data_IF_093169619099
#
_entry.id   IF_093169619099
#
_cell.length_a   1.000
_cell.length_b   1.000
_cell.length_c   1.000
_cell.angle_alpha   90.00
_cell.angle_beta   90.00
_cell.angle_gamma   90.00
#
_symmetry.space_group_name_H-M   'P 1'
#
loop_
_entity.id
_entity.type
_entity.pdbx_description
1 polymer ?
#
# COMPACT_ATOMS: atom_id res chain seq x y z
N UNK A 1 -5.20 10.55 8.18
CA UNK A 1 -5.80 9.50 8.91
C UNK A 1 -4.93 8.58 9.74
N UNK A 2 -4.91 8.17 11.16
CA UNK A 2 -3.97 7.46 11.87
C UNK A 2 -4.36 5.59 11.27
N UNK A 3 -2.96 5.10 10.88
CA UNK A 3 -2.36 3.86 11.01
C UNK A 3 -2.06 3.17 12.32
N UNK A 4 -2.75 2.26 12.44
CA UNK A 4 -2.03 1.40 13.73
C UNK A 4 -1.72 0.08 13.38
N UNK A 5 -0.18 0.07 13.63
CA UNK A 5 0.72 -1.33 13.09
C UNK A 5 1.09 -2.35 14.51
N UNK A 6 0.05 -3.32 14.55
CA UNK A 6 0.50 -4.47 15.25
C UNK A 6 2.04 -4.82 15.29
N UNK A 7 2.45 -5.90 16.33
CA UNK A 7 3.93 -6.47 16.20
C UNK A 7 3.89 -7.19 14.72
N UNK A 8 4.77 -7.03 13.76
CA UNK A 8 4.93 -8.22 12.57
C UNK A 8 3.99 -7.65 11.51
N UNK A 9 3.00 -6.48 11.87
CA UNK A 9 2.06 -6.21 10.70
C UNK A 9 2.86 -5.33 9.68
N UNK A 10 2.52 -5.83 8.45
CA UNK A 10 2.70 -5.13 7.25
C UNK A 10 1.79 -4.79 6.10
N UNK A 11 1.69 -4.07 5.22
CA UNK A 11 1.10 -3.77 4.28
C UNK A 11 1.33 -4.92 2.42
N UNK A 12 0.36 -4.58 1.94
CA UNK A 12 0.70 -5.26 0.43
C UNK A 12 1.85 -3.95 -0.24
N UNK A 13 2.58 -4.46 -0.78
CA UNK A 13 3.15 -3.82 -2.25
C UNK A 13 1.81 -2.91 -2.58
N UNK A 14 2.16 -1.38 -2.99
CA UNK A 14 0.84 -0.82 -2.79
C UNK A 14 1.31 0.73 -3.64
N UNK A 15 0.04 0.85 -4.48
CA UNK A 15 0.25 2.65 -5.10
C UNK A 15 -0.80 3.37 -4.65
N UNK A 16 -0.39 4.85 -4.66
CA UNK A 16 -1.12 5.78 -4.33
C UNK A 16 -2.75 6.47 -4.94
N UNK A 17 -3.01 6.10 -5.83
CA UNK A 17 -4.09 6.40 -7.07
C UNK A 17 -4.05 7.83 -7.45
N UNK A 18 -2.95 8.24 -7.78
CA UNK A 18 -2.52 9.46 -8.16
C UNK A 18 -2.28 10.64 -7.30
N UNK A 19 -2.53 10.23 -6.20
CA UNK A 19 -2.44 11.17 -4.52
C UNK A 19 -0.86 11.30 -4.23
N UNK A 20 -0.58 11.97 -3.54
CA UNK A 20 0.12 12.53 -2.98
C UNK A 20 -0.22 11.87 -1.21
N UNK A 21 1.06 11.31 -0.50
CA UNK A 21 1.21 10.11 0.65
C UNK A 21 2.10 10.95 1.50
N UNK A 22 1.70 11.62 2.29
CA UNK A 22 2.74 11.92 3.49
C UNK A 22 2.82 11.09 4.97
N UNK A 23 3.58 10.39 5.11
CA UNK A 23 3.17 9.29 6.83
C UNK A 23 4.23 9.78 7.73
N UNK A 24 3.80 10.56 8.63
CA UNK A 24 4.98 10.88 9.71
C UNK A 24 4.63 9.71 10.91
N UNK A 25 5.32 9.01 11.27
CA UNK A 25 5.88 8.55 12.70
C UNK A 25 5.44 9.13 13.66
N UNK A 26 4.64 8.61 14.33
CA UNK A 26 3.58 9.08 15.72
C UNK A 26 4.28 8.23 16.81
N UNK A 27 4.20 6.89 16.93
CA UNK A 27 5.36 6.21 17.88
C UNK A 27 6.03 4.64 17.13
N UNK A 28 6.55 4.05 18.10
CA UNK A 28 8.04 3.06 17.24
C UNK A 28 8.55 3.40 15.94
N UNK A 29 8.99 3.14 15.38
CA UNK A 29 9.59 2.69 14.15
C UNK A 29 8.25 1.57 12.91
N UNK A 30 8.64 2.45 11.67
CA UNK A 30 8.43 1.18 10.58
C UNK A 30 9.29 1.05 9.18
N UNK A 31 9.64 0.02 8.63
CA UNK A 31 10.36 -0.07 7.69
C UNK A 31 9.57 0.18 6.15
N UNK A 32 9.87 1.06 5.41
CA UNK A 32 9.24 1.47 3.92
C UNK A 32 10.30 0.33 2.92
N UNK A 33 9.58 -0.35 2.02
CA UNK A 33 10.57 -0.77 1.22
C UNK A 33 10.21 -0.22 -0.18
N UNK A 34 10.48 0.54 -1.03
CA UNK A 34 9.78 0.99 -2.14
C UNK A 34 10.71 -0.02 -3.53
N UNK A 35 9.56 -0.39 -4.54
CA UNK A 35 9.42 -1.25 -5.12
C UNK A 35 9.13 0.00 -7.04
N UNK A 36 10.12 -0.36 -7.54
CA UNK A 36 10.03 -0.24 -8.74
C UNK A 36 8.74 -0.93 -9.90
N UNK A 37 7.88 0.45 -10.62
CA UNK A 37 6.76 -0.36 -11.28
C UNK A 37 7.31 -1.58 -12.35
N UNK A 38 6.10 -2.29 -12.19
CA UNK A 38 6.04 -3.26 -13.50
C UNK A 38 6.30 -3.16 -14.02
N UNK A 39 7.13 -3.69 -15.25
CA UNK A 39 7.26 -3.59 -16.97
C UNK A 39 6.38 -3.83 -17.61
N UNK A 40 4.83 -3.76 -17.83
CA UNK A 40 3.94 -3.54 -18.83
C UNK A 40 4.56 -3.99 -20.40
N UNK A 41 5.63 -3.47 -20.51
CA UNK A 41 5.90 -3.30 -21.82
C UNK A 41 7.01 -4.18 -22.79
N UNK A 42 7.30 -5.13 -22.09
CA UNK A 42 7.92 -6.73 -22.52
C UNK A 42 6.88 -7.36 -22.82
N UNK A 43 5.37 -7.34 -23.32
CA UNK A 43 4.79 -8.21 -23.27
C UNK A 43 4.16 -7.83 -24.77
N UNK A 44 4.29 -6.79 -25.91
CA UNK A 44 3.90 -6.76 -26.71
C UNK A 44 4.91 -7.48 -27.77
N UNK A 45 4.19 -8.80 -28.04
CA UNK A 45 3.55 -9.33 -29.28
C UNK A 45 3.13 -10.46 -29.21
N UNK A 46 1.41 -10.08 -29.98
CA UNK A 46 0.39 -10.82 -30.35
C UNK A 46 -0.57 -10.02 -29.76
N UNK A 47 -1.75 -9.75 -30.79
CA UNK A 47 -2.81 -9.06 -30.32
C UNK A 47 -4.09 -10.13 -30.20
N UNK A 48 -4.09 -9.91 -28.84
CA UNK A 48 -5.79 -10.59 -28.58
C UNK A 48 -5.98 -9.74 -27.18
N UNK A 49 -6.66 -9.93 -26.77
CA UNK A 49 -7.33 -8.67 -25.63
C UNK A 49 -7.28 -8.58 -24.17
N UNK A 50 -6.48 -9.97 -23.96
CA UNK A 50 -5.72 -10.23 -22.41
C UNK A 50 -4.64 -9.53 -22.34
N UNK A 51 -5.05 -8.68 -21.45
CA UNK A 51 -4.16 -8.07 -20.60
C UNK A 51 -2.93 -8.93 -19.94
N UNK A 52 -1.48 -9.24 -20.91
CA UNK A 52 -0.84 -10.23 -20.13
C UNK A 52 -0.25 -9.48 -18.98
N UNK A 53 -0.53 -9.97 -17.83
CA UNK A 53 0.06 -9.66 -16.71
C UNK A 53 1.53 -10.20 -16.65
N UNK A 54 2.27 -9.40 -16.24
CA UNK A 54 3.26 -9.43 -15.26
C UNK A 54 3.29 -10.50 -15.04
N UNK A 55 4.71 -11.23 -15.43
CA UNK A 55 5.00 -12.60 -14.16
C UNK A 55 6.51 -12.29 -13.61
N UNK A 56 7.19 -11.44 -13.76
CA UNK A 56 8.55 -10.64 -13.12
C UNK A 56 8.36 -10.20 -12.05
N UNK A 57 9.09 -10.83 -11.03
CA UNK A 57 9.59 -10.46 -9.80
C UNK A 57 9.41 -8.91 -9.24
N UNK A 58 9.13 -8.31 -8.41
CA UNK A 58 8.76 -6.61 -8.13
C UNK A 58 10.24 -6.61 -7.49
N UNK A 59 10.80 -5.44 -8.24
CA UNK A 59 11.77 -4.99 -7.92
C UNK A 59 12.40 -3.89 -6.56
N UNK A 60 13.12 -4.11 -5.97
CA UNK A 60 13.15 -3.65 -5.08
C UNK A 60 14.12 -2.48 -5.21
N UNK A 61 13.78 -0.77 -4.99
CA UNK A 61 14.64 0.02 -5.05
C UNK A 61 15.24 1.01 -3.67
N UNK A 62 14.66 1.26 -3.09
CA UNK A 62 15.37 1.18 -1.52
C UNK A 62 14.40 0.43 -0.41
N UNK A 63 15.25 0.46 0.72
CA UNK A 63 14.75 0.25 2.04
C UNK A 63 15.26 1.54 2.95
N UNK A 64 13.97 1.85 4.22
CA UNK A 64 14.01 3.21 5.01
C UNK A 64 13.44 3.04 6.05
N UNK A 65 14.80 2.71 7.25
CA UNK A 65 13.53 3.01 8.38
C UNK A 65 13.01 4.28 8.99
N UNK A 66 12.41 4.34 9.52
CA UNK A 66 11.36 5.55 10.01
C UNK A 66 11.13 5.46 11.37
N UNK A 67 11.96 5.98 12.11
CA UNK A 67 12.06 6.03 13.79
C UNK A 67 10.50 7.27 13.82
N UNK A 68 10.35 7.36 15.36
CA UNK A 68 9.49 8.44 16.06
C UNK A 68 9.98 9.80 15.48
N UNK A 69 8.97 10.47 14.81
CA UNK A 69 9.04 11.66 14.11
C UNK A 69 9.60 12.16 13.09
N UNK A 70 10.34 11.03 12.26
CA UNK A 70 10.43 10.73 11.34
C UNK A 70 9.28 11.20 9.87
N UNK A 71 9.72 11.64 9.19
CA UNK A 71 8.31 12.25 7.67
C UNK A 71 9.13 11.36 6.96
N UNK A 72 7.88 10.75 5.86
CA UNK A 72 8.28 10.01 4.43
C UNK A 72 7.39 11.01 3.57
N UNK A 73 8.02 10.67 2.57
CA UNK A 73 6.93 11.46 1.25
C UNK A 73 6.99 9.99 0.32
N UNK A 74 6.24 9.72 -0.19
CA UNK A 74 5.46 9.19 -1.77
C UNK A 74 4.43 9.77 -2.72
N UNK A 75 4.82 9.56 -3.92
CA UNK A 75 3.24 9.12 -4.63
C UNK A 75 3.92 8.45 -5.72
N UNK A 76 3.09 8.16 -7.26
CA UNK A 76 2.63 7.47 -7.70
C UNK A 76 4.25 7.28 -8.95
N UNK A 77 4.82 8.19 -8.72
CA UNK A 77 5.73 8.74 -9.80
C UNK A 77 7.77 8.60 -9.49
N UNK A 78 7.51 8.34 -7.70
CA UNK A 78 8.52 7.78 -7.15
C UNK A 78 8.56 6.20 -7.39
N UNK A 79 7.64 5.91 -7.01
CA UNK A 79 7.13 4.14 -7.37
C UNK A 79 6.21 3.52 -6.16
N UNK A 80 6.14 2.32 -5.78
CA UNK A 80 5.21 1.89 -4.94
C UNK A 80 6.06 1.67 -4.04
N UNK A 81 5.36 0.78 -2.71
CA UNK A 81 5.78 0.89 -1.14
C UNK A 81 5.37 -0.41 -0.54
N UNK A 82 6.13 -1.25 0.14
CA UNK A 82 5.22 -2.22 1.16
C UNK A 82 6.12 -1.23 2.35
N UNK A 83 5.09 -1.10 3.68
CA UNK A 83 5.89 -0.50 5.05
C UNK A 83 4.87 -1.59 6.08
N UNK A 84 5.78 -1.88 6.60
CA UNK A 84 5.86 -2.75 8.06
C UNK A 84 6.53 -2.25 9.08
N UNK A 85 5.76 -2.71 10.46
CA UNK A 85 5.72 -2.83 11.55
C UNK A 85 7.03 -4.35 11.89
N UNK A 86 8.33 -4.08 11.51
CA UNK A 86 9.40 -5.21 11.99
C UNK A 86 9.32 -5.32 13.63
N UNK A 87 8.96 -4.93 14.22
CA UNK A 87 8.91 -5.00 15.52
C UNK A 87 8.01 -5.94 15.92
N UNK A 88 8.43 -7.28 17.01
CA UNK A 88 7.94 -8.25 17.36
C UNK A 88 7.43 -7.87 19.10
N UNK A 89 7.85 -7.28 19.46
CA UNK A 89 7.16 -6.84 20.99
C UNK A 89 6.77 -5.24 21.01
N UNK A 90 6.73 -4.56 20.50
CA UNK A 90 6.43 -3.17 20.25
C UNK A 90 4.91 -2.46 18.76
N UNK A 91 4.06 -2.61 19.41
CA UNK A 91 2.86 -1.47 18.29
C UNK A 91 4.02 -0.13 17.39
N UNK A 92 3.49 0.16 16.62
CA UNK A 92 3.71 1.60 15.55
C UNK A 92 2.79 1.77 15.63
N UNK A 93 2.61 3.10 15.54
CA UNK A 93 1.46 4.63 14.38
C UNK A 93 2.14 5.49 14.04
N UNK A 94 1.32 5.51 12.97
CA UNK A 94 1.83 6.48 11.44
C UNK A 94 0.56 7.33 11.61
N UNK A 95 0.97 8.68 11.30
CA UNK A 95 -0.36 9.60 11.01
C UNK A 95 0.09 9.56 9.28
N UNK A 96 -0.71 9.91 8.39
CA UNK A 96 -1.03 9.01 6.90
C UNK A 96 -1.73 10.70 6.46
N UNK A 97 -1.53 11.35 5.57
CA UNK A 97 -1.87 12.46 4.27
C UNK A 97 -2.12 12.28 3.22
N UNK A 98 -3.75 12.35 2.88
CA UNK A 98 -3.20 11.68 0.78
C UNK A 98 -4.11 13.26 0.57
N UNK A 99 -3.45 13.58 -0.93
CA UNK A 99 -3.87 14.71 -1.24
C UNK A 99 -3.86 14.36 -2.54
N UNK A 100 -4.92 14.51 -3.22
CA UNK A 100 -6.35 14.29 -2.96
C UNK A 100 -6.36 13.24 -2.21
N UNK A 101 -8.09 13.00 -1.61
CA UNK A 101 -8.22 11.98 -0.91
C UNK A 101 -8.73 10.93 -1.98
N UNK A 102 -8.26 10.02 -2.21
CA UNK A 102 -9.25 8.43 -2.28
C UNK A 102 -9.73 7.33 -1.84
N UNK A 103 -10.05 5.99 -2.14
CA UNK A 103 -10.96 5.26 -1.81
C UNK A 103 -10.50 3.63 -2.05
N UNK A 104 -10.00 3.91 -3.49
CA UNK A 104 -9.08 2.57 -3.83
C UNK A 104 -8.21 2.91 -4.11
N UNK A 105 -7.00 1.63 -4.21
CA UNK A 105 -5.63 1.75 -4.45
C UNK A 105 -5.21 0.05 -5.03
N UNK A 106 -4.33 0.02 -6.15
CA UNK A 106 -3.70 -1.15 -6.29
C UNK A 106 -2.98 -1.62 -5.35
N UNK A 107 -2.93 -2.79 -5.08
CA UNK A 107 -2.06 -3.41 -4.63
C UNK A 107 -1.37 -5.01 -5.58
N UNK A 108 0.25 -4.99 -5.23
CA UNK A 108 0.62 -5.68 -5.89
C UNK A 108 1.50 -7.45 -5.36
N UNK A 109 1.26 -8.26 -5.99
CA UNK A 109 1.85 -9.44 -5.66
C UNK A 109 3.52 -9.37 -5.99
N UNK A 110 4.34 -9.59 -5.17
CA UNK A 110 5.77 -9.34 -5.02
C UNK A 110 6.47 -10.11 -6.16
N UNK A 111 5.84 -11.59 -5.78
CA UNK A 111 6.55 -12.75 -7.36
C UNK A 111 6.55 -12.59 -8.59
N UNK A 112 5.32 -11.50 -9.49
CA UNK A 112 4.74 -11.49 -10.61
C UNK A 112 4.37 -10.27 -10.88
N UNK A 113 4.50 -9.57 -9.64
CA UNK A 113 3.77 -7.67 -10.05
C UNK A 113 2.47 -8.00 -10.96
N UNK A 114 2.06 -9.11 -10.51
CA UNK A 114 0.32 -8.61 -10.50
C UNK A 114 -0.45 -7.55 -9.71
N UNK A 115 -1.54 -7.30 -10.61
CA UNK A 115 -1.95 -5.90 -9.35
C UNK A 115 -3.57 -6.36 -9.57
N UNK A 116 -4.01 -5.80 -8.42
CA UNK A 116 -5.00 -6.09 -8.19
C UNK A 116 -6.15 -5.17 -6.84
N UNK A 117 -6.98 -4.47 -7.74
CA UNK A 117 -7.77 -3.31 -7.73
C UNK A 117 -8.17 -3.60 -5.63
N UNK A 118 -7.88 -2.44 -4.64
CA UNK A 118 -8.67 -3.13 -3.70
C UNK A 118 -9.75 -1.92 -2.99
N UNK A 119 -10.52 -1.91 -1.97
CA UNK A 119 -11.14 -1.17 -1.87
C UNK A 119 -10.48 -0.42 -0.12
N UNK A 120 -9.99 0.28 -0.02
CA UNK A 120 -9.71 1.04 0.99
C UNK A 120 -10.73 1.20 2.38
N UNK A 121 -10.81 0.61 3.24
CA UNK A 121 -11.48 0.61 4.43
C UNK A 121 -11.01 1.31 5.54
N UNK A 122 -11.94 2.25 6.30
CA UNK A 122 -11.78 3.13 7.92
C UNK A 122 -11.91 1.98 8.87
N UNK A 123 -11.16 1.47 9.75
CA UNK A 123 -11.84 1.14 10.86
C UNK A 123 -12.13 1.37 11.84
N UNK A 124 -12.04 3.01 12.14
CA UNK A 124 -12.83 4.24 12.65
C UNK A 124 -12.59 4.98 11.81
N UNK A 125 -13.73 6.18 12.23
CA UNK A 125 -13.68 7.69 11.61
C UNK A 125 -14.24 8.40 13.24
N UNK A 126 -13.26 9.32 13.09
CA UNK A 126 -13.44 10.43 14.45
C UNK A 126 -13.73 9.96 15.55
N UNK A 127 -12.53 8.45 16.01
CA UNK A 127 -12.63 8.10 17.52
C UNK A 127 -14.21 7.46 17.22
N UNK A 128 -14.99 7.00 15.99
CA UNK A 128 -16.20 6.07 15.97
C UNK A 128 -15.66 4.71 15.56
N UNK A 129 -15.93 3.78 16.14
CA UNK A 129 -15.40 2.24 15.30
C UNK A 129 -16.89 2.34 14.01
N UNK A 130 -16.32 1.97 12.60
CA UNK A 130 -17.03 1.38 11.67
C UNK A 130 -17.49 -0.03 11.23
N UNK A 131 -18.58 -0.25 11.68
CA UNK A 131 -18.98 -1.91 11.55
C UNK A 131 -18.57 -2.10 10.07
N UNK A 132 -17.95 -3.33 9.79
CA UNK A 132 -17.94 -4.00 8.69
C UNK A 132 -19.33 -4.71 8.43
N UNK A 133 -19.66 -4.28 7.08
CA UNK A 133 -21.25 -4.69 6.91
C UNK A 133 -20.51 -5.47 5.48
N UNK A 134 -20.18 -6.58 5.03
CA UNK A 134 -20.58 -7.69 4.42
C UNK A 134 -21.64 -7.36 3.54
N UNK A 135 -21.84 -6.78 1.81
CA UNK A 135 -23.00 -6.98 1.17
C UNK A 135 -23.15 -8.07 0.81
N UNK A 136 -24.31 -8.42 1.03
CA UNK A 136 -25.20 -9.61 0.63
C UNK A 136 -25.51 -9.46 -0.63
N UNK A 137 -24.24 -9.90 -1.74
CA UNK A 137 -24.51 -9.99 -3.05
C UNK A 137 -25.82 -10.84 -3.13
N UNK A 138 -27.23 -10.50 -3.14
CA UNK A 138 -28.24 -10.92 -3.75
C UNK A 138 -28.13 -11.79 -5.29
N UNK A 139 -27.80 -13.10 -4.57
CA UNK A 139 -28.57 -14.18 -6.03
C UNK A 139 -29.49 -14.08 -6.09
N UNK A 140 -30.25 -13.72 -7.02
CA UNK A 140 -31.40 -13.57 -7.56
C UNK A 140 -31.14 -14.55 -8.63
#
# INVERSE_FOLDING_TARGET
>A
MLVCWSEGQGSGIHDHSDAHCFMKMLTGSLHEIRFEWPDVKKSTQEMNNNVKESTEEMKVLEENVMKTNAVAYINDSIGLHRVENRSHTYPAVSLHLYIPPYSKCQTFDERTGRRNEIKVTFYSKYGSRTPYKVSKIGHK
#
